data_IF_703006480387
#
_entry.id   IF_703006480387
#
_cell.length_a   1.000
_cell.length_b   1.000
_cell.length_c   1.000
_cell.angle_alpha   90.00
_cell.angle_beta   90.00
_cell.angle_gamma   90.00
#
_symmetry.space_group_name_H-M   'P 1'
#
loop_
_entity.id
_entity.type
_entity.pdbx_description
1 polymer ?
#
# COMPACT_ATOMS: atom_id res chain seq x y z
N UNK A 1 -73.38 -31.74 68.31
CA UNK A 1 -72.61 -32.97 68.25
C UNK A 1 -72.11 -32.23 66.92
N UNK A 2 -70.89 -31.82 66.27
CA UNK A 2 -70.14 -31.98 64.94
C UNK A 2 -68.82 -32.40 65.12
N UNK A 3 -68.28 -33.40 64.10
CA UNK A 3 -67.18 -33.84 63.79
C UNK A 3 -66.32 -32.66 63.06
N UNK A 4 -65.33 -31.90 63.49
CA UNK A 4 -64.60 -31.79 62.51
C UNK A 4 -63.12 -32.28 61.93
N UNK A 5 -63.54 -32.59 60.41
CA UNK A 5 -62.11 -33.22 59.68
C UNK A 5 -61.89 -32.73 58.80
N UNK A 6 -61.08 -31.24 58.70
CA UNK A 6 -60.28 -30.45 57.70
C UNK A 6 -59.20 -31.33 57.31
N UNK A 7 -59.33 -31.80 55.48
CA UNK A 7 -57.76 -32.28 55.54
C UNK A 7 -56.64 -31.24 55.15
N UNK A 8 -55.72 -31.44 56.06
CA UNK A 8 -54.20 -31.37 55.94
C UNK A 8 -53.69 -30.60 54.57
N UNK A 9 -53.99 -30.03 53.58
CA UNK A 9 -53.69 -29.94 52.38
C UNK A 9 -51.81 -29.57 52.03
N UNK A 10 -50.93 -28.80 53.40
CA UNK A 10 -49.86 -28.96 53.66
C UNK A 10 -48.58 -30.05 53.60
N UNK A 11 -48.30 -30.71 52.26
CA UNK A 11 -47.70 -31.98 52.57
C UNK A 11 -46.39 -31.41 51.53
N UNK A 12 -45.28 -31.01 52.44
CA UNK A 12 -43.91 -30.62 51.36
C UNK A 12 -43.72 -31.59 50.70
N UNK A 13 -43.12 -31.75 49.34
CA UNK A 13 -42.42 -32.90 48.94
C UNK A 13 -40.76 -32.93 49.18
N UNK A 14 -40.90 -34.30 49.63
CA UNK A 14 -39.65 -34.73 50.24
C UNK A 14 -38.52 -34.31 49.19
N UNK A 15 -38.06 -33.26 49.58
CA UNK A 15 -36.29 -32.95 49.10
C UNK A 15 -35.11 -33.52 49.83
N UNK A 16 -35.60 -35.02 49.11
CA UNK A 16 -34.63 -36.09 48.85
C UNK A 16 -34.15 -36.76 47.53
N UNK A 17 -33.14 -35.71 46.92
CA UNK A 17 -32.29 -35.95 46.05
C UNK A 17 -31.04 -35.15 45.84
N UNK A 18 -30.15 -34.82 46.53
CA UNK A 18 -28.91 -33.89 46.30
C UNK A 18 -28.27 -34.22 44.15
N UNK A 19 -28.83 -33.13 43.62
CA UNK A 19 -27.45 -33.34 42.02
C UNK A 19 -26.53 -33.80 42.35
N UNK A 20 -25.88 -33.50 43.46
CA UNK A 20 -24.57 -33.71 43.70
C UNK A 20 -23.93 -35.33 43.41
N UNK A 21 -25.01 -35.94 43.59
CA UNK A 21 -24.15 -37.35 43.81
C UNK A 21 -24.35 -37.96 42.61
N UNK A 22 -24.85 -37.95 41.52
CA UNK A 22 -24.87 -38.04 39.68
C UNK A 22 -23.22 -37.90 39.30
N UNK A 23 -23.01 -36.97 39.68
CA UNK A 23 -21.91 -36.58 38.68
C UNK A 23 -20.58 -37.13 39.43
N UNK A 24 -20.27 -37.23 40.65
CA UNK A 24 -19.41 -38.08 41.42
C UNK A 24 -18.80 -39.24 40.93
N UNK A 25 -19.61 -40.34 40.21
CA UNK A 25 -18.58 -41.50 39.69
C UNK A 25 -18.07 -41.47 38.64
N UNK A 26 -18.49 -39.86 37.36
CA UNK A 26 -17.77 -40.09 36.21
C UNK A 26 -16.53 -39.24 36.44
N UNK A 27 -16.26 -38.45 37.92
CA UNK A 27 -14.93 -37.55 37.48
C UNK A 27 -13.76 -38.71 38.59
N UNK A 28 -13.86 -39.74 38.67
CA UNK A 28 -13.32 -40.92 39.12
C UNK A 28 -13.35 -41.62 38.22
N UNK A 29 -13.29 -41.64 36.55
CA UNK A 29 -12.50 -42.41 35.54
C UNK A 29 -11.48 -41.82 35.07
N UNK A 30 -10.71 -42.97 35.02
CA UNK A 30 -8.97 -42.46 34.53
C UNK A 30 -9.30 -41.93 33.31
N UNK A 31 -10.01 -42.45 32.62
CA UNK A 31 -10.80 -42.14 31.38
C UNK A 31 -10.77 -40.22 31.12
N UNK A 32 -11.31 -40.04 32.16
CA UNK A 32 -11.90 -38.52 32.12
C UNK A 32 -10.57 -37.71 32.23
N UNK A 33 -9.54 -37.85 32.76
CA UNK A 33 -8.61 -37.67 33.31
C UNK A 33 -7.42 -37.40 32.36
N UNK A 34 -7.41 -38.42 31.76
CA UNK A 34 -6.55 -38.86 30.32
C UNK A 34 -7.23 -37.87 29.33
N UNK A 35 -7.93 -38.06 28.81
CA UNK A 35 -9.08 -37.09 28.06
C UNK A 35 -8.66 -35.58 28.05
N UNK A 36 -8.91 -34.92 29.62
CA UNK A 36 -8.58 -33.51 29.62
C UNK A 36 -7.27 -33.35 29.48
N UNK A 37 -6.03 -34.27 29.86
CA UNK A 37 -5.26 -34.00 30.00
C UNK A 37 -4.90 -33.91 28.65
N UNK A 38 -5.13 -34.78 27.28
CA UNK A 38 -5.01 -34.27 26.47
C UNK A 38 -5.13 -33.36 25.04
N UNK A 39 -6.92 -33.11 25.76
CA UNK A 39 -7.27 -32.06 25.28
C UNK A 39 -6.67 -30.59 25.54
N UNK A 40 -6.12 -30.49 26.91
CA UNK A 40 -5.34 -29.47 27.39
C UNK A 40 -3.90 -29.64 26.62
N UNK A 41 -3.14 -30.51 26.26
CA UNK A 41 -1.63 -30.76 25.78
C UNK A 41 -2.02 -30.15 24.30
N UNK A 42 -3.33 -30.57 23.01
CA UNK A 42 -3.52 -30.18 22.36
C UNK A 42 -3.99 -28.86 22.11
N UNK A 43 -4.55 -27.93 23.42
CA UNK A 43 -4.70 -26.29 23.66
C UNK A 43 -3.35 -25.33 23.73
N UNK A 44 -2.50 -26.45 24.13
CA UNK A 44 -1.06 -25.83 24.14
C UNK A 44 -0.34 -25.82 23.14
N UNK A 45 -0.47 -27.00 22.33
CA UNK A 45 0.35 -26.43 20.92
C UNK A 45 -0.53 -25.77 20.11
N UNK A 46 -1.93 -25.76 19.83
CA UNK A 46 -2.52 -24.96 19.06
C UNK A 46 -2.31 -23.85 19.54
N UNK A 47 -2.19 -23.13 20.72
CA UNK A 47 -1.69 -21.46 21.40
C UNK A 47 0.04 -21.44 20.85
N UNK A 48 0.54 -22.43 21.12
CA UNK A 48 1.89 -22.33 20.61
C UNK A 48 2.25 -22.28 19.06
N UNK A 49 1.67 -22.68 18.20
CA UNK A 49 1.60 -22.83 17.12
C UNK A 49 1.01 -21.74 16.75
N UNK A 50 -0.06 -20.69 17.04
CA UNK A 50 -0.85 -19.44 16.99
C UNK A 50 0.76 -18.50 16.34
N UNK A 51 0.96 -18.17 17.21
CA UNK A 51 2.08 -16.96 17.40
C UNK A 51 3.30 -17.36 16.16
N UNK A 52 3.59 -18.03 15.51
CA UNK A 52 4.29 -18.99 14.39
C UNK A 52 3.74 -18.62 12.70
N UNK A 53 2.33 -18.97 12.99
CA UNK A 53 1.57 -18.55 11.78
C UNK A 53 1.47 -17.26 11.50
N UNK A 54 0.70 -16.26 12.83
CA UNK A 54 0.75 -14.83 12.75
C UNK A 54 2.03 -14.10 11.78
N UNK A 55 3.30 -14.69 12.34
CA UNK A 55 4.39 -13.72 12.08
C UNK A 55 4.98 -13.93 10.45
N UNK A 56 4.47 -15.11 10.02
CA UNK A 56 4.46 -15.45 8.76
C UNK A 56 3.46 -15.02 7.56
N UNK A 57 2.10 -14.78 8.49
CA UNK A 57 0.77 -13.54 7.45
C UNK A 57 1.25 -12.23 7.53
N UNK A 58 2.30 -11.69 8.42
CA UNK A 58 2.52 -10.07 8.43
C UNK A 58 3.30 -10.10 7.57
N UNK A 59 4.31 -9.90 7.00
CA UNK A 59 4.92 -9.86 5.57
C UNK A 59 4.24 -9.77 4.64
N UNK A 60 3.28 -10.69 4.18
CA UNK A 60 2.39 -11.31 3.29
C UNK A 60 1.17 -10.22 2.95
N UNK A 61 0.81 -10.07 4.40
CA UNK A 61 -0.48 -8.97 4.35
C UNK A 61 0.02 -7.52 4.04
N UNK A 62 1.29 -7.46 4.22
CA UNK A 62 1.89 -5.90 3.91
C UNK A 62 1.88 -5.91 2.70
N UNK A 63 2.73 -7.04 1.66
CA UNK A 63 2.61 -6.98 0.24
C UNK A 63 1.31 -6.73 -0.45
N UNK A 64 0.15 -7.31 -0.10
CA UNK A 64 -0.98 -7.41 -0.60
C UNK A 64 -1.25 -5.98 -0.07
N UNK A 65 -1.51 -5.82 0.68
CA UNK A 65 -1.70 -4.14 1.21
C UNK A 65 -1.00 -3.12 0.34
N UNK A 66 0.75 -3.19 0.09
CA UNK A 66 1.20 -2.40 -0.85
C UNK A 66 0.43 -2.65 -2.41
N UNK A 67 0.43 -3.53 -3.29
CA UNK A 67 -0.25 -3.81 -4.66
C UNK A 67 -1.46 -2.94 -4.30
N UNK A 68 -2.67 -3.59 -3.41
CA UNK A 68 -3.93 -2.41 -3.13
C UNK A 68 -3.75 -0.99 -3.07
N UNK A 69 -2.89 -0.30 -2.43
CA UNK A 69 -2.33 0.62 -2.69
C UNK A 69 -2.02 1.32 -3.97
N UNK A 70 -1.08 0.76 -4.51
CA UNK A 70 -1.18 0.99 -5.71
C UNK A 70 -2.22 0.73 -6.86
N UNK A 71 -2.93 -0.23 -6.87
CA UNK A 71 -4.48 -0.24 -7.84
C UNK A 71 -5.01 1.02 -7.17
N UNK A 72 -5.42 1.91 -5.81
CA UNK A 72 -6.00 2.91 -5.57
C UNK A 72 -5.84 3.81 -6.23
N UNK A 73 -4.35 3.86 -6.35
CA UNK A 73 -3.42 5.31 -7.21
C UNK A 73 -3.51 4.94 -8.62
N UNK A 74 -3.70 4.13 -8.92
CA UNK A 74 -3.76 3.55 -10.54
C UNK A 74 -5.82 3.93 -10.78
N UNK A 75 -6.38 3.31 -10.34
CA UNK A 75 -7.86 4.06 -10.33
C UNK A 75 -7.68 5.58 -10.07
N UNK A 76 -7.27 6.43 -9.73
CA UNK A 76 -7.53 7.77 -9.18
C UNK A 76 -6.54 8.03 -10.43
N UNK A 77 -5.49 8.01 -11.04
CA UNK A 77 -5.51 8.24 -12.03
C UNK A 77 -5.89 8.30 -13.01
N UNK A 78 -6.61 7.02 -13.54
CA UNK A 78 -7.71 6.58 -15.03
C UNK A 78 -8.56 7.76 -14.39
N UNK A 79 -9.08 8.13 -13.16
CA UNK A 79 -10.12 8.55 -13.20
C UNK A 79 -10.02 10.16 -13.48
N UNK A 80 -8.60 10.71 -12.86
CA UNK A 80 -8.34 11.78 -13.20
C UNK A 80 -8.05 12.06 -14.60
N UNK A 81 -7.44 10.47 -15.80
CA UNK A 81 -7.75 10.93 -17.09
C UNK A 81 -9.08 11.20 -18.10
N UNK A 82 -10.10 9.90 -17.01
CA UNK A 82 -11.25 10.57 -17.49
C UNK A 82 -12.33 11.64 -17.75
N UNK A 83 -11.20 12.46 -16.80
CA UNK A 83 -11.95 13.77 -16.34
C UNK A 83 -11.49 14.59 -17.16
N UNK A 84 -9.97 14.75 -16.99
CA UNK A 84 -9.14 16.01 -17.96
C UNK A 84 -8.43 15.61 -19.43
N UNK A 85 -8.86 14.32 -19.55
CA UNK A 85 -8.59 13.69 -21.14
C UNK A 85 -7.13 13.83 -20.85
N UNK A 86 -6.32 13.71 -20.17
CA UNK A 86 -4.86 13.45 -19.81
C UNK A 86 -4.26 13.23 -18.17
N UNK A 87 -3.10 12.37 -18.00
CA UNK A 87 -2.62 12.39 -16.61
C UNK A 87 -1.63 13.23 -16.00
N UNK A 88 -2.51 13.63 -14.71
CA UNK A 88 -1.36 14.81 -14.33
C UNK A 88 -0.08 15.06 -14.50
N UNK A 89 0.42 15.76 -14.76
CA UNK A 89 2.28 16.52 -15.00
C UNK A 89 2.64 15.94 -13.39
N UNK A 90 3.98 15.71 -13.70
CA UNK A 90 4.61 15.43 -12.70
C UNK A 90 4.61 16.38 -11.52
N UNK A 91 4.49 17.82 -11.48
CA UNK A 91 4.34 18.92 -10.41
C UNK A 91 3.25 19.87 -10.99
N UNK A 92 2.69 20.04 -10.15
CA UNK A 92 1.64 21.47 -10.16
C UNK A 92 2.59 22.46 -11.42
N UNK A 93 2.16 23.00 -12.28
CA UNK A 93 2.96 24.16 -12.43
C UNK A 93 2.64 25.67 -11.82
N UNK A 94 3.71 25.85 -11.54
CA UNK A 94 4.10 27.78 -11.30
C UNK A 94 5.20 27.49 -11.39
N UNK A 95 5.15 28.40 -12.55
CA UNK A 95 6.61 29.00 -13.19
C UNK A 95 7.30 29.67 -12.17
N UNK A 96 6.84 30.52 -11.58
CA UNK A 96 7.55 31.45 -10.63
C UNK A 96 8.17 30.30 -9.88
N UNK A 97 8.47 29.25 -9.64
CA UNK A 97 8.68 28.39 -8.29
C UNK A 97 9.61 27.49 -8.74
N UNK A 98 10.68 27.26 -8.26
CA UNK A 98 11.76 26.22 -8.89
C UNK A 98 10.86 24.72 -8.52
N UNK A 99 10.87 23.92 -9.42
CA UNK A 99 9.88 22.49 -9.15
C UNK A 99 10.26 21.73 -8.11
N UNK A 100 11.27 22.05 -7.66
CA UNK A 100 11.69 21.23 -5.92
C UNK A 100 10.58 21.73 -4.96
N UNK A 101 10.00 23.18 -5.19
CA UNK A 101 8.84 23.59 -4.59
C UNK A 101 7.87 23.87 -4.84
N UNK A 102 7.98 23.45 -5.97
CA UNK A 102 6.05 22.97 -6.64
C UNK A 102 5.41 22.09 -5.81
N UNK A 103 3.93 21.79 -5.33
CA UNK A 103 3.64 20.56 -5.20
C UNK A 103 3.65 19.35 -6.33
N UNK A 104 4.00 18.15 -6.00
CA UNK A 104 3.75 16.70 -6.60
C UNK A 104 2.42 16.83 -7.50
N UNK A 105 2.31 15.35 -8.52
CA UNK A 105 1.59 15.14 -9.21
C UNK A 105 0.03 14.92 -8.34
N UNK A 106 0.62 14.31 -6.76
CA UNK A 106 0.03 13.88 -5.85
C UNK A 106 -0.93 14.83 -5.42
N UNK A 107 -1.21 15.74 -5.20
CA UNK A 107 -1.83 16.99 -4.92
C UNK A 107 -3.19 16.82 -5.54
N UNK A 108 -3.42 17.11 -7.21
CA UNK A 108 -4.24 17.17 -7.69
C UNK A 108 -4.89 15.68 -7.83
N UNK A 109 -4.51 13.94 -7.50
CA UNK A 109 -5.01 13.01 -7.34
C UNK A 109 -6.11 12.96 -6.26
N UNK A 110 -5.47 13.74 -5.15
CA UNK A 110 -6.30 14.02 -3.58
C UNK A 110 -7.66 13.99 -4.16
N UNK A 111 -8.31 14.58 -4.58
CA UNK A 111 -10.02 14.15 -4.84
C UNK A 111 -10.21 13.31 -5.53
N UNK A 112 -9.87 12.49 -6.16
CA UNK A 112 -9.93 11.02 -6.98
C UNK A 112 -9.92 9.89 -6.03
N UNK A 113 -9.22 9.61 -4.50
CA UNK A 113 -9.10 9.25 -3.50
C UNK A 113 -9.55 9.20 -2.68
N UNK A 114 -10.14 8.04 -1.65
CA UNK A 114 -11.28 7.99 -0.83
C UNK A 114 -10.33 8.85 0.62
N UNK A 115 -9.47 9.75 0.35
CA UNK A 115 -8.85 10.28 1.80
C UNK A 115 -9.13 11.72 1.26
N UNK A 116 -9.89 12.36 1.24
CA UNK A 116 -9.77 14.09 0.91
C UNK A 116 -8.84 15.10 1.85
N UNK A 117 -8.53 15.84 1.16
CA UNK A 117 -7.35 17.04 1.74
C UNK A 117 -8.69 17.71 2.77
N UNK A 118 -8.49 18.42 3.73
CA UNK A 118 -9.34 19.36 4.97
C UNK A 118 -8.54 20.81 5.26
N UNK A 119 -7.49 20.94 4.51
CA UNK A 119 -6.77 22.12 4.11
C UNK A 119 -6.77 22.35 2.76
N UNK A 120 -7.14 23.69 2.47
CA UNK A 120 -7.21 24.51 1.72
C UNK A 120 -5.72 24.66 1.00
N UNK A 121 -5.39 24.66 -0.31
CA UNK A 121 -4.08 24.50 -0.48
C UNK A 121 -3.88 25.39 -1.65
N UNK A 122 -2.74 26.45 -1.36
CA UNK A 122 -2.39 27.60 -2.67
C UNK A 122 -1.16 27.02 -3.04
N UNK A 123 -1.66 26.75 -4.27
CA UNK A 123 -0.34 26.34 -5.28
C UNK A 123 1.13 27.29 -5.62
N UNK A 124 0.86 28.63 -5.36
CA UNK A 124 1.49 29.34 -5.28
C UNK A 124 2.23 29.72 -4.40
N UNK A 125 2.05 29.45 -3.24
CA UNK A 125 3.23 29.15 -2.03
C UNK A 125 4.01 28.00 -1.90
N UNK A 126 4.21 27.09 -2.94
CA UNK A 126 4.85 26.31 -3.22
C UNK A 126 4.47 25.50 -1.57
N UNK A 127 4.84 24.11 -1.29
CA UNK A 127 4.40 22.59 -0.45
C UNK A 127 5.19 23.04 0.71
N UNK A 128 6.40 23.74 1.05
CA UNK A 128 7.11 24.23 1.87
C UNK A 128 6.87 25.82 2.82
N UNK A 129 5.83 26.19 2.62
CA UNK A 129 5.43 27.55 2.88
C UNK A 129 4.67 26.83 4.32
N UNK A 130 5.01 27.89 5.02
CA UNK A 130 3.90 28.12 6.72
C UNK A 130 2.59 28.07 6.09
N UNK A 131 1.97 28.45 5.62
CA UNK A 131 0.79 28.12 5.56
C UNK A 131 0.35 26.81 4.95
N UNK A 132 1.25 25.89 4.76
CA UNK A 132 0.76 24.72 4.40
C UNK A 132 1.53 23.44 5.51
N UNK A 133 1.64 23.98 6.84
CA UNK A 133 2.20 23.35 8.00
C UNK A 133 1.47 21.88 8.01
N UNK A 134 0.00 22.36 8.07
CA UNK A 134 -0.47 21.03 8.48
C UNK A 134 -0.91 19.95 7.65
N UNK A 135 -1.12 20.42 6.76
CA UNK A 135 -0.55 19.56 5.02
C UNK A 135 0.80 18.84 5.26
N UNK A 136 1.22 19.47 5.68
CA UNK A 136 3.18 18.77 6.11
C UNK A 136 2.89 17.80 6.89
N UNK A 137 1.92 17.77 7.94
CA UNK A 137 1.79 16.70 9.16
C UNK A 137 0.64 16.06 8.79
N UNK A 138 0.11 15.73 7.68
CA UNK A 138 -0.81 15.05 7.01
C UNK A 138 -0.60 13.83 6.82
N UNK A 139 -1.03 12.80 6.78
CA UNK A 139 -0.66 11.27 6.42
C UNK A 139 -1.81 11.11 5.90
N UNK A 140 -1.43 10.44 4.52
CA UNK A 140 -1.86 9.89 3.27
C UNK A 140 -2.27 8.27 2.92
N UNK A 141 -2.47 7.13 3.28
CA UNK A 141 -2.02 6.16 4.04
C UNK A 141 -1.86 5.38 2.45
N UNK A 142 -2.73 5.74 1.41
CA UNK A 142 -2.78 4.81 0.31
C UNK A 142 -0.99 5.38 -0.42
N UNK A 143 -0.48 6.92 0.09
CA UNK A 143 0.91 6.60 -0.43
C UNK A 143 2.34 6.48 0.76
N UNK A 144 1.56 5.22 1.57
CA UNK A 144 2.59 4.43 2.56
C UNK A 144 2.66 3.24 2.17
N UNK A 145 3.61 2.61 1.97
CA UNK A 145 4.05 1.51 1.80
C UNK A 145 4.02 0.45 3.02
N UNK A 146 3.31 -0.09 3.34
CA UNK A 146 3.24 -0.96 5.09
C UNK A 146 4.61 -1.85 4.89
N UNK A 147 5.00 -2.56 4.11
CA UNK A 147 6.16 -3.34 3.95
C UNK A 147 7.51 -2.09 4.44
N UNK A 148 7.47 -0.85 4.04
CA UNK A 148 8.57 0.13 4.68
C UNK A 148 8.30 0.56 6.24
N UNK A 149 9.80 0.30 6.93
CA UNK A 149 9.82 0.44 8.38
C UNK A 149 10.72 1.54 8.48
N UNK A 150 11.37 2.13 7.94
CA UNK A 150 12.54 2.87 8.42
C UNK A 150 11.33 4.31 8.85
N UNK A 151 12.24 5.12 9.36
CA UNK A 151 11.43 5.82 10.02
C UNK A 151 11.43 7.35 8.88
N UNK A 152 10.37 7.96 8.96
CA UNK A 152 9.85 9.03 8.12
C UNK A 152 10.73 10.35 8.38
N UNK A 153 11.10 11.24 7.35
CA UNK A 153 11.31 12.37 8.41
C UNK A 153 10.21 13.74 8.89
N UNK A 154 8.60 13.54 7.78
CA UNK A 154 7.27 13.94 8.02
C UNK A 154 6.49 13.03 8.14
N UNK A 155 5.38 13.76 8.69
CA UNK A 155 3.84 12.69 8.35
C UNK A 155 3.49 12.42 7.14
N UNK A 156 3.72 13.53 6.31
CA UNK A 156 3.46 13.28 5.14
C UNK A 156 4.50 13.06 4.03
N UNK A 157 5.51 12.02 4.47
CA UNK A 157 6.70 11.41 3.72
C UNK A 157 5.70 9.95 2.94
N UNK A 158 5.93 10.02 1.63
CA UNK A 158 5.52 8.85 0.73
C UNK A 158 6.61 7.74 0.71
N UNK A 159 6.20 6.56 -0.38
CA UNK A 159 7.17 5.67 -0.24
C UNK A 159 7.25 5.04 -2.11
N UNK A 160 6.53 5.95 -2.80
CA UNK A 160 6.41 5.86 -3.88
C UNK A 160 6.93 6.97 -5.01
N UNK A 161 7.27 6.90 -6.14
CA UNK A 161 7.85 7.67 -7.05
C UNK A 161 7.14 7.48 -8.69
N UNK A 162 7.00 8.51 -9.09
CA UNK A 162 6.18 8.41 -10.47
C UNK A 162 7.78 8.14 -11.51
N UNK A 163 7.55 7.60 -12.14
CA UNK A 163 8.63 7.42 -13.37
C UNK A 163 8.67 8.96 -14.24
N UNK A 164 9.50 9.64 -14.87
CA UNK A 164 9.70 10.03 -15.86
C UNK A 164 10.35 9.81 -17.21
N UNK A 165 11.09 8.41 -17.21
CA UNK A 165 11.53 7.53 -18.26
C UNK A 165 12.84 7.71 -17.69
N UNK A 166 14.15 7.56 -18.81
CA UNK A 166 15.78 7.62 -18.69
C UNK A 166 16.61 8.57 -18.95
N UNK A 167 17.58 8.72 -17.51
CA UNK A 167 18.30 10.15 -17.81
C UNK A 167 17.37 10.88 -16.20
N UNK A 168 18.38 11.47 -15.75
CA UNK A 168 18.80 11.65 -14.68
C UNK A 168 17.73 13.42 -14.92
N UNK A 169 18.12 13.52 -16.42
CA UNK A 169 17.05 14.89 -16.94
C UNK A 169 15.70 14.57 -17.29
N UNK A 170 15.40 13.18 -17.31
CA UNK A 170 14.03 12.79 -18.24
C UNK A 170 12.75 13.56 -17.72
N UNK A 171 12.89 13.90 -16.27
CA UNK A 171 11.58 14.93 -15.86
C UNK A 171 11.61 16.32 -16.46
N UNK A 172 12.23 16.93 -16.86
CA UNK A 172 12.73 17.98 -17.96
C UNK A 172 12.50 17.53 -19.29
N UNK A 173 12.62 16.88 -19.89
CA UNK A 173 12.41 16.59 -21.34
C UNK A 173 11.68 16.64 -21.39
N UNK A 174 11.17 17.72 -23.27
CA UNK A 174 10.19 17.56 -24.08
C UNK A 174 8.92 16.14 -24.25
N UNK A 175 7.72 16.11 -24.64
CA UNK A 175 6.89 15.04 -24.41
C UNK A 175 7.76 13.90 -25.32
N UNK A 176 7.57 14.71 -26.51
CA UNK A 176 7.96 14.01 -28.02
C UNK A 176 9.13 13.20 -27.69
N UNK A 177 10.37 13.36 -26.36
CA UNK A 177 11.62 12.57 -26.62
C UNK A 177 11.38 11.37 -26.51
N UNK A 178 12.61 10.59 -27.06
CA UNK A 178 12.55 8.63 -27.15
C UNK A 178 12.61 8.38 -25.63
N UNK A 179 13.54 8.77 -24.85
CA UNK A 179 13.77 8.64 -23.01
C UNK A 179 12.41 8.94 -22.45
N UNK A 180 11.05 9.55 -22.67
CA UNK A 180 10.24 10.44 -22.21
C UNK A 180 9.27 8.83 -21.49
N UNK A 181 9.16 8.96 -20.07
CA UNK A 181 8.12 7.95 -19.29
C UNK A 181 6.83 8.98 -19.33
N UNK A 182 5.91 8.32 -18.41
CA UNK A 182 4.58 8.64 -18.77
C UNK A 182 4.39 10.45 -17.54
N UNK A 183 5.36 10.38 -17.11
CA UNK A 183 5.71 11.33 -15.97
C UNK A 183 6.62 12.69 -16.70
N UNK A 184 6.55 13.61 -15.97
CA UNK A 184 7.67 15.13 -16.06
C UNK A 184 7.20 16.32 -15.53
N UNK A 185 7.77 17.17 -15.62
CA UNK A 185 7.54 18.31 -14.02
C UNK A 185 6.62 18.80 -14.70
N UNK A 186 6.46 19.56 -16.08
CA UNK A 186 5.29 19.95 -16.43
C UNK A 186 4.28 18.60 -17.64
N UNK A 187 4.68 17.84 -18.29
CA UNK A 187 4.83 17.28 -19.13
C UNK A 187 3.40 16.34 -18.81
N UNK A 188 2.18 16.11 -19.42
CA UNK A 188 0.56 15.79 -19.29
C UNK A 188 0.92 14.54 -20.41
N UNK A 189 0.91 13.60 -20.03
CA UNK A 189 1.17 12.46 -21.23
C UNK A 189 -0.72 12.42 -21.23
N UNK A 190 -1.10 11.68 -22.34
CA UNK A 190 -2.73 11.50 -22.95
C UNK A 190 -2.30 9.47 -22.94
N UNK A 191 -3.29 8.57 -23.30
CA UNK A 191 -3.62 7.71 -23.87
C UNK A 191 -3.25 7.16 -24.71
N UNK A 192 -3.43 7.65 -25.65
CA UNK A 192 -2.60 7.77 -27.38
C UNK A 192 -0.96 8.37 -27.14
N UNK A 193 -0.90 8.87 -26.33
CA UNK A 193 0.88 9.18 -26.44
C UNK A 193 1.56 7.88 -25.63
N UNK A 194 1.08 6.62 -25.37
CA UNK A 194 1.71 5.85 -24.67
C UNK A 194 1.96 4.40 -25.75
N UNK A 195 2.75 4.77 -26.79
CA UNK A 195 2.39 3.36 -28.40
C UNK A 195 3.32 2.87 -28.00
N UNK A 196 4.41 2.53 -26.59
CA UNK A 196 4.74 1.17 -26.43
C UNK A 196 3.79 0.21 -25.60
N UNK A 197 2.82 0.64 -25.32
CA UNK A 197 1.37 0.06 -24.70
C UNK A 197 1.39 -0.18 -23.34
N UNK A 198 0.08 0.18 -23.17
CA UNK A 198 -0.36 0.71 -21.47
C UNK A 198 0.14 -0.59 -20.16
N UNK A 199 -0.12 -1.96 -20.80
CA UNK A 199 0.63 -2.78 -19.85
C UNK A 199 1.64 -3.09 -19.73
N UNK A 200 2.89 -2.53 -20.82
CA UNK A 200 4.51 -2.37 -21.16
C UNK A 200 4.71 -0.87 -20.19
N UNK A 201 3.84 -0.19 -19.82
CA UNK A 201 4.71 1.34 -19.62
C UNK A 201 4.39 1.42 -17.96
N UNK A 202 5.47 2.02 -16.83
CA UNK A 202 5.74 1.80 -15.87
C UNK A 202 5.47 3.46 -15.73
N UNK A 203 4.22 3.65 -14.42
CA UNK A 203 3.66 4.80 -13.86
C UNK A 203 4.68 5.34 -12.51
N UNK A 204 3.96 3.88 -11.53
CA UNK A 204 4.81 4.37 -10.49
C UNK A 204 4.92 3.21 -9.83
N UNK A 205 5.93 3.32 -8.81
CA UNK A 205 6.83 2.22 -8.30
C UNK A 205 6.90 2.72 -6.87
N UNK A 206 7.88 1.34 -6.39
CA UNK A 206 8.71 1.84 -4.60
C UNK A 206 9.73 2.63 -4.76
N UNK A 207 10.21 3.28 -3.70
CA UNK A 207 11.31 3.73 -3.24
C UNK A 207 11.69 2.91 -2.07
N UNK A 208 13.42 2.63 -1.74
CA UNK A 208 14.10 1.92 -1.37
C UNK A 208 13.78 2.78 0.22
N UNK A 209 13.88 4.18 0.29
CA UNK A 209 14.05 4.88 1.36
C UNK A 209 12.95 6.42 0.91
N UNK A 210 11.84 6.16 2.00
CA UNK A 210 10.82 7.12 2.21
C UNK A 210 11.19 8.75 1.21
N UNK A 211 10.79 9.28 0.76
CA UNK A 211 10.88 10.38 0.49
C UNK A 211 10.69 11.69 1.57
N UNK A 212 10.76 12.98 1.56
CA UNK A 212 10.63 13.81 2.55
C UNK A 212 9.15 14.04 2.93
N UNK A 213 8.51 14.36 1.18
CA UNK A 213 7.21 14.66 1.63
C UNK A 213 6.42 14.35 0.19
N UNK A 214 5.07 13.20 0.38
CA UNK A 214 4.68 13.00 -0.84
C UNK A 214 4.32 14.18 -1.77
N UNK A 215 3.93 15.23 -0.93
CA UNK A 215 3.37 16.62 -1.53
C UNK A 215 4.65 17.76 -2.35
N UNK A 216 6.24 17.10 -2.00
CA UNK A 216 6.93 17.75 -2.47
C UNK A 216 7.11 17.65 -4.28
N UNK A 217 7.66 18.47 -4.91
CA UNK A 217 7.70 18.03 -6.38
C UNK A 217 8.88 17.88 -6.72
N UNK A 218 9.53 17.76 -7.96
CA UNK A 218 10.78 17.49 -8.19
C UNK A 218 11.13 16.35 -8.09
N UNK A 219 12.50 15.73 -7.57
CA UNK A 219 13.25 14.71 -7.41
C UNK A 219 12.53 13.46 -6.38
N UNK A 220 11.61 14.66 -5.66
CA UNK A 220 11.28 13.77 -4.28
C UNK A 220 10.09 12.63 -4.93
N UNK A 221 9.53 13.26 -5.98
CA UNK A 221 8.36 12.15 -6.15
C UNK A 221 8.35 11.98 -7.72
N UNK A 222 9.05 12.72 -8.60
CA UNK A 222 9.27 12.23 -9.75
C UNK A 222 10.79 12.06 -10.38
N UNK A 223 11.27 10.87 -10.95
CA UNK A 223 12.30 10.43 -11.01
C UNK A 223 12.85 9.38 -12.46
N UNK A 224 13.79 9.62 -12.56
CA UNK A 224 14.06 8.90 -14.32
C UNK A 224 14.80 8.09 -13.63
N UNK A 225 15.68 6.52 -14.37
CA UNK A 225 16.36 5.74 -13.95
C UNK A 225 17.57 6.46 -14.87
N UNK A 226 18.82 6.51 -14.43
CA UNK A 226 19.88 7.31 -14.55
C UNK A 226 21.17 6.57 -14.02
N UNK A 227 21.16 5.68 -13.41
CA UNK A 227 22.51 5.22 -13.15
C UNK A 227 22.04 3.44 -12.80
N UNK A 228 22.68 3.00 -13.39
CA UNK A 228 22.77 0.92 -13.12
C UNK A 228 23.70 0.61 -11.47
N UNK A 229 22.98 -0.09 -10.97
CA UNK A 229 22.03 -1.10 -10.99
C UNK A 229 20.55 0.20 -10.79
N UNK A 230 19.57 0.37 -11.82
CA UNK A 230 18.52 0.73 -11.70
C UNK A 230 17.44 0.60 -10.93
N UNK A 231 17.70 -0.31 -10.45
CA UNK A 231 16.66 -1.05 -8.97
C UNK A 231 17.15 -1.04 -7.87
N UNK A 232 16.94 -0.48 -6.70
CA UNK A 232 18.28 -0.87 -5.29
C UNK A 232 19.32 -0.20 -5.42
N UNK A 233 19.75 0.76 -6.70
CA UNK A 233 20.47 1.89 -6.98
C UNK A 233 20.61 2.68 -6.74
N UNK A 234 21.19 4.10 -7.30
CA UNK A 234 21.55 5.07 -6.66
C UNK A 234 20.35 5.94 -6.67
N UNK A 235 19.33 6.14 -7.74
CA UNK A 235 18.22 6.94 -7.91
C UNK A 235 17.21 6.21 -6.91
N UNK A 236 17.59 5.19 -5.79
CA UNK A 236 16.83 5.36 -5.09
C UNK A 236 15.07 4.51 -4.95
N UNK A 237 15.04 4.01 -6.53
CA UNK A 237 13.87 3.15 -6.51
C UNK A 237 14.32 1.43 -6.27
N UNK A 238 13.40 0.94 -5.72
CA UNK A 238 13.38 -0.15 -5.78
C UNK A 238 12.76 -0.85 -4.71
N UNK A 239 13.45 -2.20 -4.20
CA UNK A 239 12.27 -2.96 -3.25
C UNK A 239 12.99 -2.36 -2.03
N UNK A 240 11.98 -2.89 -1.01
CA UNK A 240 11.80 -1.96 0.59
C UNK A 240 12.71 -2.90 1.29
N UNK A 241 13.81 -2.67 2.40
CA UNK A 241 14.38 -3.04 3.03
C UNK A 241 13.68 -4.93 3.40
N UNK A 242 14.73 -5.78 3.10
CA UNK A 242 14.18 -7.02 3.47
C UNK A 242 12.75 -7.75 2.46
N UNK A 243 12.60 -6.70 1.29
CA UNK A 243 11.57 -7.66 0.52
C UNK A 243 12.39 -8.29 -0.61
N UNK A 244 11.45 -9.01 -1.40
CA UNK A 244 11.93 -10.05 -2.59
C UNK A 244 11.55 -9.40 -3.76
N UNK A 245 10.96 -8.34 -3.96
CA UNK A 245 10.26 -7.88 -5.14
C UNK A 245 10.02 -6.15 -4.88
N UNK A 246 10.09 -5.51 -6.24
CA UNK A 246 9.60 -4.41 -6.56
C UNK A 246 7.90 -4.09 -6.96
N UNK A 247 7.00 -3.85 -6.45
CA UNK A 247 5.88 -3.42 -6.66
C UNK A 247 6.00 -2.30 -7.78
N UNK A 248 5.02 -2.36 -8.64
CA UNK A 248 4.97 -1.55 -9.79
C UNK A 248 3.58 -1.57 -10.28
N UNK A 249 3.12 0.07 -10.73
CA UNK A 249 2.04 0.52 -11.52
C UNK A 249 2.27 0.54 -12.33
N UNK A 250 1.46 -0.19 -13.75
CA UNK A 250 1.37 0.09 -14.78
C UNK A 250 0.45 1.23 -15.90
N UNK A 251 0.67 1.46 -16.67
CA UNK A 251 -0.79 2.49 -17.23
C UNK A 251 -1.52 2.15 -17.48
N UNK A 252 -1.74 0.70 -17.76
CA UNK A 252 -2.90 -0.14 -17.80
C UNK A 252 -4.05 -0.13 -16.39
N UNK A 253 -2.90 0.55 -15.37
CA UNK A 253 -3.83 0.24 -13.78
C UNK A 253 -3.40 -0.81 -13.31
N UNK A 254 -2.86 -2.31 -14.46
CA UNK A 254 -2.40 -2.82 -13.62
C UNK A 254 -1.49 -3.11 -12.60
N UNK A 255 -1.20 -3.75 -11.31
CA UNK A 255 -0.01 -3.81 -10.61
C UNK A 255 0.94 -5.57 -10.32
N UNK A 256 1.99 -5.54 -10.88
CA UNK A 256 2.98 -6.35 -10.84
C UNK A 256 4.45 -6.15 -9.78
N UNK A 257 4.97 -7.22 -10.01
CA UNK A 257 5.91 -7.52 -9.07
C UNK A 257 7.28 -7.77 -10.07
N UNK A 258 7.78 -6.93 -9.82
CA UNK A 258 9.59 -7.28 -10.21
C UNK A 258 10.40 -7.67 -9.76
N UNK A 259 11.57 -8.50 -10.34
CA UNK A 259 12.58 -8.99 -9.26
C UNK A 259 13.33 -7.64 -9.23
N UNK A 260 13.86 -7.81 -7.75
CA UNK A 260 14.92 -6.76 -8.08
C UNK A 260 16.10 -6.96 -8.44
N UNK A 261 16.52 -8.01 -9.67
CA UNK A 261 17.55 -8.34 -10.10
C UNK A 261 17.08 -8.53 -12.03
N UNK A 262 16.21 -7.27 -12.16
CA UNK A 262 15.23 -7.62 -12.95
C UNK A 262 16.17 -6.76 -14.22
N UNK A 263 16.76 -7.27 -15.73
CA UNK A 263 17.43 -6.86 -16.20
C UNK A 263 17.07 -4.93 -16.63
N UNK A 264 18.33 -4.64 -17.04
CA UNK A 264 18.02 -3.13 -17.18
C UNK A 264 17.82 -3.08 -18.49
N UNK A 265 17.95 -3.37 -19.67
CA UNK A 265 17.23 -3.72 -20.27
C UNK A 265 15.40 -3.82 -20.52
N UNK A 266 14.83 -4.38 -19.62
CA UNK A 266 13.27 -4.74 -19.46
C UNK A 266 13.04 -3.23 -18.69
N UNK A 267 13.91 -2.85 -17.62
CA UNK A 267 13.72 -1.46 -16.95
C UNK A 267 13.54 -0.38 -17.91
N UNK A 268 14.44 -0.28 -18.77
CA UNK A 268 14.60 0.88 -19.71
C UNK A 268 13.12 0.77 -20.90
N UNK A 269 12.73 -0.12 -21.02
CA UNK A 269 11.84 -0.76 -21.72
C UNK A 269 10.43 -0.19 -21.15
N UNK A 270 10.00 -0.69 -20.01
CA UNK A 270 9.34 -0.10 -19.02
C UNK A 270 9.16 1.23 -18.77
N UNK A 271 10.13 2.21 -18.56
CA UNK A 271 10.19 3.02 -17.71
C UNK A 271 10.01 4.47 -19.16
N UNK A 272 10.14 3.74 -20.70
CA UNK A 272 9.35 5.01 -21.40
C UNK A 272 8.51 4.50 -22.55
N UNK A 273 7.60 5.39 -22.60
CA UNK A 273 5.77 5.36 -22.85
C UNK A 273 6.15 5.11 -24.57
N UNK A 274 7.01 5.82 -25.52
CA UNK A 274 6.86 5.69 -27.07
C UNK A 274 8.95 5.68 -27.72
N UNK A 275 9.07 4.46 -26.92
CA UNK A 275 11.20 4.44 -27.61
C UNK A 275 10.42 3.58 -28.82
N UNK A 276 9.46 2.64 -28.60
CA UNK A 276 9.18 1.70 -29.33
C UNK A 276 9.86 0.30 -29.29
N UNK A 277 10.57 0.35 -27.83
CA UNK A 277 11.02 -1.13 -27.23
C UNK A 277 9.45 -1.84 -26.80
N UNK A 278 9.72 -3.37 -27.28
CA UNK A 278 8.63 -4.33 -26.97
C UNK A 278 9.45 -5.40 -25.57
N UNK A 279 8.44 -4.84 -25.11
CA UNK A 279 8.64 -5.98 -23.90
C UNK A 279 8.87 -7.35 -24.14
N UNK A 280 10.05 -7.93 -24.80
CA UNK A 280 10.34 -9.10 -25.19
C UNK A 280 9.67 -10.42 -24.35
N UNK A 281 10.64 -10.59 -22.86
CA UNK A 281 10.19 -11.45 -22.31
C UNK A 281 9.13 -11.29 -21.06
N UNK A 282 8.31 -11.71 -20.63
CA UNK A 282 7.29 -11.70 -19.43
C UNK A 282 7.45 -12.63 -18.25
N UNK A 283 8.63 -13.50 -18.25
CA UNK A 283 8.88 -14.37 -17.32
C UNK A 283 9.37 -13.79 -16.33
N UNK A 284 9.97 -12.01 -16.38
CA UNK A 284 10.84 -11.80 -15.15
C UNK A 284 9.87 -10.90 -14.29
N UNK A 285 8.11 -11.21 -14.58
CA UNK A 285 6.64 -10.78 -13.39
C UNK A 285 6.14 -11.39 -12.40
#
# INVERSE_FOLDING_TARGET
MVPDTEPNIFRAPDLKESPSEKFRPFLRRPVFWVSFAAAGVLLILVLSAFPLMTRQAGPAARRVQSKSNLRQMGLALQNYHGTFGMFPAGTVSVPELPVEQRFSWILPLIPFTDQPLRTEVRAEAGWQSAEHAELIDTSQIIYRNPEQRLERPFRSAGDYVAIAGIGADAAALPENHPRTGVFGHDRRSTLESITDGLSNTLMITTLVQPNRSMFAGGRETVRGFSQQPYLNGPDGIGAVAGTKAVQILLADGSVRSLSPAADATLIEALATKAAGDRVADQSEW
#
